data_IF_736984372170
#
_entry.id   IF_736984372170
#
_cell.length_a   1.000
_cell.length_b   1.000
_cell.length_c   1.000
_cell.angle_alpha   90.00
_cell.angle_beta   90.00
_cell.angle_gamma   90.00
#
_symmetry.space_group_name_H-M   'P 1'
#
loop_
_entity.id
_entity.type
_entity.pdbx_description
1 polymer ?
#
# COMPACT_ATOMS: atom_id res chain seq x y z
N UNK A 1 8.67 12.63 -0.17
CA UNK A 1 7.81 12.00 0.63
C UNK A 1 6.74 10.88 -0.77
N UNK A 2 7.46 9.80 -0.47
CA UNK A 2 6.79 9.13 -1.87
C UNK A 2 5.87 8.50 -1.46
N UNK A 3 4.77 8.07 -2.38
CA UNK A 3 3.32 7.29 -2.23
C UNK A 3 3.26 6.58 -3.84
N UNK A 4 3.45 5.37 -3.21
CA UNK A 4 2.99 3.88 -3.74
C UNK A 4 2.31 4.31 -4.66
N UNK A 5 0.97 4.21 -4.36
CA UNK A 5 -0.31 4.16 -5.18
C UNK A 5 -0.34 4.97 -5.35
N UNK A 6 -0.38 6.48 -5.20
CA UNK A 6 -0.75 7.72 -6.21
C UNK A 6 0.54 7.97 -7.13
N UNK A 7 1.67 7.30 -6.99
CA UNK A 7 2.78 7.23 -8.41
C UNK A 7 1.93 6.25 -9.20
N UNK A 8 1.25 5.18 -8.84
CA UNK A 8 0.84 4.63 -10.14
C UNK A 8 -0.97 4.99 -10.79
N UNK A 9 -1.66 5.82 -9.66
CA UNK A 9 -2.55 6.24 -10.36
C UNK A 9 -2.56 7.34 -10.89
N UNK A 10 -0.87 8.45 -11.33
CA UNK A 10 -0.39 9.09 -12.13
C UNK A 10 0.50 9.84 -12.52
N UNK A 11 1.12 8.66 -13.45
CA UNK A 11 2.48 8.76 -13.56
C UNK A 11 2.12 8.90 -15.53
N UNK A 12 1.76 10.45 -15.62
CA UNK A 12 1.70 10.45 -16.87
C UNK A 12 3.13 10.59 -17.93
N UNK A 13 4.32 10.47 -17.53
CA UNK A 13 5.69 11.18 -17.94
C UNK A 13 6.40 9.67 -17.82
N UNK A 14 5.46 8.73 -17.16
CA UNK A 14 6.09 7.25 -17.73
C UNK A 14 7.55 6.88 -16.82
N UNK A 15 7.60 8.15 -15.14
CA UNK A 15 8.76 7.98 -15.05
C UNK A 15 8.86 6.51 -14.17
N UNK A 16 10.39 6.04 -14.26
CA UNK A 16 11.02 4.72 -13.47
C UNK A 16 10.44 4.64 -12.06
N UNK A 17 9.61 3.84 -11.35
CA UNK A 17 9.68 3.63 -10.16
C UNK A 17 10.99 3.60 -8.86
N UNK A 18 12.06 2.52 -9.44
CA UNK A 18 13.38 2.70 -8.61
C UNK A 18 13.84 4.03 -9.22
N UNK A 19 13.92 4.74 -9.52
CA UNK A 19 14.53 6.12 -9.93
C UNK A 19 13.32 7.33 -9.32
N UNK A 20 12.44 7.24 -9.31
CA UNK A 20 11.39 8.36 -8.20
C UNK A 20 11.99 7.64 -6.93
N UNK A 21 11.71 6.77 -6.99
CA UNK A 21 11.96 6.61 -5.13
C UNK A 21 13.22 7.06 -4.74
N UNK A 22 14.41 6.58 -5.51
CA UNK A 22 15.64 6.81 -5.09
C UNK A 22 15.96 8.38 -4.68
N UNK A 23 15.35 9.38 -5.91
CA UNK A 23 15.54 10.67 -6.03
C UNK A 23 14.83 10.82 -4.82
N UNK A 24 13.46 10.79 -4.09
CA UNK A 24 12.57 11.01 -3.17
C UNK A 24 13.25 10.70 -1.99
N UNK A 25 14.24 9.81 -1.83
CA UNK A 25 14.16 9.51 -0.35
C UNK A 25 15.52 10.20 -0.10
N UNK A 26 16.64 10.46 -1.65
CA UNK A 26 17.67 11.66 -1.67
C UNK A 26 17.25 12.74 -1.12
N UNK A 27 16.42 13.28 -1.02
CA UNK A 27 15.90 14.87 -0.41
C UNK A 27 15.49 14.90 1.22
N UNK A 28 15.56 13.81 2.04
CA UNK A 28 16.04 13.75 3.42
C UNK A 28 16.87 14.27 3.83
N UNK A 29 17.14 14.75 5.49
CA UNK A 29 18.71 15.77 5.77
C UNK A 29 19.34 14.22 5.97
N UNK A 30 20.29 14.51 5.96
CA UNK A 30 21.04 13.17 6.84
C UNK A 30 21.10 13.43 8.06
N UNK A 31 21.48 12.38 8.59
CA UNK A 31 21.28 11.22 10.08
C UNK A 31 19.60 11.17 10.25
N UNK A 32 18.51 11.29 9.03
CA UNK A 32 16.99 11.26 9.10
C UNK A 32 16.71 9.81 8.52
N UNK A 33 16.38 8.94 8.73
CA UNK A 33 15.53 8.04 7.72
C UNK A 33 14.27 8.45 7.03
N UNK A 34 14.17 8.10 5.56
CA UNK A 34 12.78 8.83 4.82
C UNK A 34 11.96 8.12 4.91
N UNK A 35 10.80 8.30 4.52
CA UNK A 35 9.29 7.66 4.93
C UNK A 35 8.69 7.54 3.31
N UNK A 36 8.26 6.51 3.19
CA UNK A 36 7.55 5.90 2.05
C UNK A 36 6.30 5.32 2.64
N UNK A 37 4.66 5.79 1.95
CA UNK A 37 3.38 5.32 1.80
C UNK A 37 3.34 4.09 1.13
N UNK A 38 2.73 3.13 1.21
CA UNK A 38 1.88 2.30 0.85
C UNK A 38 1.11 1.80 0.96
N UNK A 39 -0.04 1.39 0.55
CA UNK A 39 -1.18 1.37 0.29
C UNK A 39 -1.68 0.46 -0.87
N UNK A 40 -2.16 -0.72 -0.99
CA UNK A 40 -2.64 -1.50 -2.31
C UNK A 40 -4.14 -1.26 -2.59
N UNK A 41 -4.74 -0.64 -4.03
CA UNK A 41 -5.76 -0.56 -4.40
C UNK A 41 -6.61 -1.47 -4.31
N UNK A 42 -8.03 -0.89 -3.75
CA UNK A 42 -9.51 -1.59 -3.30
C UNK A 42 -9.96 -2.11 -4.43
N UNK A 43 -10.29 -3.72 -4.67
CA UNK A 43 -10.48 -4.56 -5.56
C UNK A 43 -11.86 -4.84 -5.15
N UNK A 44 -12.65 -4.59 -3.93
CA UNK A 44 -13.80 -5.34 -3.35
C UNK A 44 -15.14 -4.03 -3.98
N UNK A 45 -15.86 -4.60 -3.85
CA UNK A 45 -17.41 -3.68 -4.44
C UNK A 45 -17.54 -2.59 -3.10
N UNK A 46 -17.70 -1.19 -3.45
CA UNK A 46 -18.15 0.14 -2.86
C UNK A 46 -19.53 -0.19 -2.74
N UNK A 47 -19.88 -0.32 -1.34
CA UNK A 47 -20.94 0.19 -0.55
C UNK A 47 -21.73 1.58 -0.86
N UNK A 48 -22.64 2.28 -1.65
CA UNK A 48 -23.06 3.41 -1.32
C UNK A 48 -23.99 3.53 -1.35
N UNK A 49 -24.63 4.64 -0.31
CA UNK A 49 -26.14 4.62 0.23
C UNK A 49 -26.87 5.53 -0.59
N UNK A 50 -27.87 4.82 -1.30
CA UNK A 50 -29.09 5.29 -2.23
C UNK A 50 -30.60 5.55 -1.35
N UNK A 51 -30.60 7.01 -1.98
CA UNK A 51 -31.87 7.25 -1.60
C UNK A 51 -33.18 6.74 -2.60
N UNK A 52 -33.83 5.80 -2.50
CA UNK A 52 -35.37 5.75 -3.31
C UNK A 52 -35.91 6.96 -3.85
N UNK A 53 -36.34 7.34 -5.04
CA UNK A 53 -36.89 9.32 -4.90
C UNK A 53 -38.05 9.06 -4.65
N UNK A 54 -38.80 7.99 -5.39
CA UNK A 54 -40.32 7.59 -5.39
C UNK A 54 -40.63 7.41 -3.92
N UNK A 55 -40.25 6.34 -3.01
CA UNK A 55 -40.39 5.94 -1.53
C UNK A 55 -39.46 6.26 -0.61
N UNK A 56 -38.60 7.39 -1.13
CA UNK A 56 -37.54 7.69 0.55
C UNK A 56 -36.98 6.92 0.78
N UNK A 57 -36.85 5.42 0.81
CA UNK A 57 -36.18 4.36 1.18
C UNK A 57 -34.65 4.58 1.25
N UNK A 58 -33.84 4.21 2.28
CA UNK A 58 -32.57 4.03 2.28
C UNK A 58 -32.10 2.75 1.43
N UNK A 59 -31.75 2.64 0.50
CA UNK A 59 -31.24 1.33 -0.03
C UNK A 59 -29.26 1.30 0.38
N UNK A 60 -28.83 0.17 -0.48
CA UNK A 60 -27.38 0.23 -0.45
C UNK A 60 -27.46 -0.53 -1.71
N UNK A 61 -26.48 0.37 -2.77
CA UNK A 61 -26.45 -0.36 -3.96
C UNK A 61 -24.01 -0.34 -3.49
N UNK A 62 -24.23 -1.66 -4.64
CA UNK A 62 -22.83 -2.07 -4.93
C UNK A 62 -22.45 -1.29 -5.94
N UNK A 63 -21.47 -0.51 -5.77
CA UNK A 63 -20.63 0.15 -7.12
C UNK A 63 -18.95 -0.64 -7.36
N UNK A 64 -18.60 -0.61 -8.56
CA UNK A 64 -17.53 -1.02 -8.94
C UNK A 64 -16.05 -0.29 -7.51
N UNK A 65 -15.06 -0.65 -7.79
CA UNK A 65 -14.29 0.21 -7.08
C UNK A 65 -13.38 1.04 -7.56
N UNK A 66 -12.86 1.67 -7.22
CA UNK A 66 -12.05 3.18 -7.41
C UNK A 66 -10.69 2.47 -7.22
N UNK A 67 -9.51 2.85 -7.97
CA UNK A 67 -7.91 2.69 -8.35
C UNK A 67 -7.35 3.25 -7.13
N UNK A 68 -8.35 5.07 -6.72
CA UNK A 68 -7.58 5.49 -5.91
C UNK A 68 -7.86 5.45 -4.26
N UNK A 69 -8.76 4.32 -4.21
CA UNK A 69 -9.50 3.59 -3.01
C UNK A 69 -8.32 2.92 -2.32
N UNK A 70 -8.48 3.16 -1.15
CA UNK A 70 -7.44 2.14 -0.38
C UNK A 70 -8.11 0.53 0.08
N UNK A 71 -7.12 -0.73 -0.31
CA UNK A 71 -7.70 -1.83 0.62
C UNK A 71 -7.71 -1.40 2.03
N UNK A 72 -8.38 -2.85 2.73
CA UNK A 72 -8.86 -3.28 3.50
C UNK A 72 -7.72 -3.71 4.18
N UNK A 73 -7.34 -4.37 3.54
CA UNK A 73 -5.57 -5.17 3.73
C UNK A 73 -4.87 -4.65 2.47
N UNK A 74 -3.10 -4.80 2.78
CA UNK A 74 -2.37 -4.90 1.94
C UNK A 74 -1.93 -5.74 1.26
N UNK A 75 -1.71 -5.54 -0.39
CA UNK A 75 -1.80 -6.69 -1.11
C UNK A 75 -0.07 -7.37 -0.67
N UNK A 76 0.42 -8.72 -0.35
CA UNK A 76 1.56 -8.94 -0.01
C UNK A 76 2.72 -9.30 -0.94
N UNK A 77 1.64 -9.66 -2.19
CA UNK A 77 2.86 -10.01 -3.10
C UNK A 77 3.01 -8.71 -4.02
N UNK A 78 1.87 -8.05 -3.88
CA UNK A 78 2.48 -6.44 -4.45
C UNK A 78 3.63 -5.64 -3.44
N UNK A 79 3.57 -5.71 -2.37
CA UNK A 79 4.11 -5.35 -1.44
C UNK A 79 5.28 -5.88 -1.65
N UNK A 80 6.24 -6.99 -1.43
CA UNK A 80 7.19 -7.76 -1.87
C UNK A 80 7.30 -7.38 -3.15
N UNK A 81 7.15 -7.34 -4.34
CA UNK A 81 7.05 -6.44 -5.55
C UNK A 81 7.74 -5.21 -5.59
N UNK A 82 7.38 -4.59 -4.81
CA UNK A 82 7.84 -3.02 -4.51
C UNK A 82 9.37 -2.97 -3.95
N UNK A 83 8.66 -3.95 -2.59
CA UNK A 83 10.34 -3.89 -2.14
C UNK A 83 11.86 -4.50 -2.33
N UNK A 84 11.26 -5.11 -3.52
CA UNK A 84 12.36 -6.11 -4.48
C UNK A 84 12.89 -4.89 -5.48
N UNK A 85 11.77 -4.53 -6.24
CA UNK A 85 12.04 -3.09 -6.74
C UNK A 85 12.37 -1.76 -6.31
N UNK A 86 12.83 -1.80 -5.18
CA UNK A 86 13.53 -0.57 -4.23
C UNK A 86 14.53 -1.20 -3.40
N UNK A 87 15.14 -2.22 -3.95
CA UNK A 87 16.34 -2.80 -2.70
C UNK A 87 17.53 -2.35 -2.57
N UNK A 88 17.95 -1.82 -1.53
CA UNK A 88 18.72 -0.79 -1.63
C UNK A 88 19.44 0.41 -1.09
N UNK A 89 17.43 0.64 -0.86
CA UNK A 89 17.37 1.96 -0.58
C UNK A 89 16.80 1.85 1.16
N UNK A 90 17.21 2.75 1.92
CA UNK A 90 16.89 3.08 2.91
C UNK A 90 15.64 4.10 3.59
N UNK A 91 14.45 3.70 4.52
CA UNK A 91 13.40 3.66 4.22
C UNK A 91 12.53 3.28 5.62
N UNK A 92 11.23 3.96 5.99
CA UNK A 92 10.14 3.82 6.47
C UNK A 92 9.14 3.70 6.20
N UNK A 93 8.50 2.70 6.07
CA UNK A 93 6.93 2.19 5.39
C UNK A 93 6.14 2.68 6.23
N UNK A 94 4.62 3.68 6.10
CA UNK A 94 3.52 4.46 6.23
C UNK A 94 2.48 2.65 5.79
N UNK A 95 2.30 1.72 6.79
CA UNK A 95 1.19 1.34 5.77
C UNK A 95 -0.21 1.83 5.58
N UNK A 96 -0.92 2.64 4.47
CA UNK A 96 -2.04 3.03 3.99
C UNK A 96 -3.32 2.20 4.54
N UNK A 97 -3.63 1.29 5.18
CA UNK A 97 -4.81 0.09 5.03
C UNK A 97 -6.14 0.92 6.11
N UNK A 98 -7.29 0.54 5.96
CA UNK A 98 -8.39 0.46 6.19
C UNK A 98 -8.46 -0.23 7.91
N UNK A 99 -7.93 -1.17 7.91
CA UNK A 99 -7.75 -2.43 8.82
C UNK A 99 -6.71 -1.94 10.17
N UNK A 100 -6.27 -0.66 9.56
CA UNK A 100 -4.69 -0.23 10.08
C UNK A 100 -3.47 -1.50 10.70
N UNK A 101 -3.83 -1.91 12.04
CA UNK A 101 -2.92 -2.22 12.79
C UNK A 101 -3.70 -3.67 12.26
N UNK A 102 -4.41 -4.39 12.14
CA UNK A 102 -4.16 -5.48 11.54
C UNK A 102 -3.73 -6.16 10.26
N UNK A 103 -4.08 -4.79 9.43
CA UNK A 103 -3.59 -4.89 8.12
C UNK A 103 -1.83 -5.30 8.64
N UNK A 104 -1.46 -4.76 9.16
CA UNK A 104 0.31 -4.69 9.95
C UNK A 104 0.62 -6.25 10.28
N UNK A 105 -0.53 -6.77 11.03
CA UNK A 105 -0.50 -8.06 11.81
C UNK A 105 -0.40 -9.32 10.70
N UNK A 106 -1.39 -8.48 9.28
CA UNK A 106 -1.62 -9.67 8.48
C UNK A 106 -0.50 -9.79 7.78
N UNK A 107 0.13 -8.44 7.30
CA UNK A 107 1.27 -8.62 6.32
C UNK A 107 2.50 -8.79 6.43
N UNK A 108 2.74 -8.91 8.09
CA UNK A 108 3.36 -9.87 8.99
C UNK A 108 3.66 -11.17 8.54
N UNK A 109 3.01 -11.64 8.82
CA UNK A 109 2.45 -13.11 8.85
C UNK A 109 2.59 -13.83 6.90
N UNK A 110 1.94 -12.57 6.27
CA UNK A 110 2.17 -13.00 4.47
C UNK A 110 3.48 -13.09 4.31
N UNK A 111 4.15 -12.37 5.14
CA UNK A 111 5.81 -11.78 4.59
C UNK A 111 6.53 -13.00 5.07
N UNK A 112 6.53 -13.65 6.02
CA UNK A 112 6.95 -14.98 6.35
C UNK A 112 6.74 -16.03 5.66
N UNK A 113 5.21 -16.12 5.09
CA UNK A 113 4.88 -17.10 4.30
C UNK A 113 5.41 -17.19 2.80
N UNK A 114 5.35 -15.90 2.30
CA UNK A 114 5.07 -15.60 0.80
C UNK A 114 5.93 -14.30 0.36
N UNK A 115 7.07 -14.28 1.56
CA UNK A 115 7.76 -12.92 1.16
C UNK A 115 9.53 -13.33 0.42
N UNK A 116 9.51 -14.56 0.55
CA UNK A 116 10.61 -15.42 0.37
C UNK A 116 12.63 -14.78 0.82
N UNK A 117 12.59 -14.70 1.74
CA UNK A 117 13.25 -14.06 2.52
C UNK A 117 12.79 -12.67 2.78
N UNK A 118 11.81 -11.85 2.40
CA UNK A 118 12.14 -10.70 2.77
C UNK A 118 11.51 -10.11 4.53
N UNK A 119 10.86 -11.36 4.86
CA UNK A 119 10.51 -11.60 6.54
C UNK A 119 11.71 -11.09 7.34
N UNK A 120 13.23 -11.22 6.98
CA UNK A 120 14.90 -11.00 7.97
C UNK A 120 14.87 -9.59 7.85
N UNK A 121 14.48 -8.85 6.66
CA UNK A 121 14.76 -7.19 7.09
C UNK A 121 13.40 -6.50 7.89
N UNK A 122 12.40 -7.31 8.00
CA UNK A 122 11.80 -6.49 8.80
C UNK A 122 11.63 -7.39 10.62
N UNK A 123 12.82 -7.88 10.76
CA UNK A 123 12.92 -8.09 11.88
C UNK A 123 11.31 -9.55 12.27
N UNK A 124 11.25 -10.11 11.24
CA UNK A 124 10.82 -11.38 11.34
C UNK A 124 10.94 -12.29 10.78
N UNK A 125 12.24 -12.37 11.04
CA UNK A 125 12.95 -13.67 11.81
C UNK A 125 12.39 -14.82 12.35
N UNK A 126 12.01 -16.00 11.69
CA UNK A 126 11.61 -16.81 12.48
C UNK A 126 12.31 -17.17 13.86
N UNK A 127 11.83 -16.79 15.44
CA UNK A 127 12.40 -17.16 16.23
C UNK A 127 12.93 -18.70 16.37
N UNK A 128 13.88 -19.36 16.76
CA UNK A 128 14.32 -20.59 17.01
C UNK A 128 12.93 -21.29 17.54
#
# INVERSE_FOLDING_TARGET
MFDHQHFWCWNPEGLDLRETVSAMVSTWPLGEVAKVHYSSPRTELREVSQVDRATGKRGVKLVPPVATGHADYVNPFEFAMFLRAVEGLDFDVMLEAKAKDLALFRLRADLQRYGQGLGARFGLAALP
#
